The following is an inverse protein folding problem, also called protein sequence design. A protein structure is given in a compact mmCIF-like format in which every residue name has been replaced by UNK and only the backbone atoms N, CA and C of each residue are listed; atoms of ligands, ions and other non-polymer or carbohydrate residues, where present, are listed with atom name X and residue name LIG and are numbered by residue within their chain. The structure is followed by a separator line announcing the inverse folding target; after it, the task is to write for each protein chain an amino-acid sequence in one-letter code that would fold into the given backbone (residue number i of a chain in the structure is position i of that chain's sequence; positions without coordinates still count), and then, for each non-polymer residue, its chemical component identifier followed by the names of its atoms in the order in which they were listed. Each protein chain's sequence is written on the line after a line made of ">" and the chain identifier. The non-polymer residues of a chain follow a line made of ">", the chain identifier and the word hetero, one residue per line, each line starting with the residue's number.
data_IF_461798687067
#
_entry.id   IF_461798687067
#
_cell.length_a   1.000
_cell.length_b   1.000
_cell.length_c   1.000
_cell.angle_alpha   90.00
_cell.angle_beta   90.00
_cell.angle_gamma   90.00
#
_symmetry.space_group_name_H-M   'P 1'
#
loop_
_entity.id
_entity.type
_entity.pdbx_description
1 polymer ?
#
# COMPACT_ATOMS: atom_id res chain seq x y z
N UNK A 1 -8.57 22.36 2.89
CA UNK A 1 -8.39 21.83 3.90
C UNK A 1 -7.04 21.72 4.81
N UNK A 2 -6.20 21.91 5.15
CA UNK A 2 -4.87 21.50 5.92
C UNK A 2 -4.89 21.11 7.69
N UNK A 3 -4.35 20.11 8.20
CA UNK A 3 -4.30 19.75 9.27
C UNK A 3 -2.98 19.23 9.38
N UNK A 4 -2.05 19.37 10.68
CA UNK A 4 -0.83 19.17 11.13
C UNK A 4 -1.30 18.04 12.09
N UNK A 5 -0.08 17.27 12.51
CA UNK A 5 0.08 16.47 13.55
C UNK A 5 -1.29 15.67 14.08
N UNK A 6 -1.68 14.89 13.15
CA UNK A 6 -3.06 14.14 13.34
C UNK A 6 -2.80 12.55 13.75
N UNK A 7 -3.65 12.26 14.18
CA UNK A 7 -3.71 10.51 14.68
C UNK A 7 -4.16 9.66 14.12
N UNK A 8 -4.35 8.74 13.12
CA UNK A 8 -5.50 8.12 12.62
C UNK A 8 -5.65 6.66 13.93
N UNK A 9 -6.18 6.39 14.65
CA UNK A 9 -6.60 5.44 15.53
C UNK A 9 -7.30 4.62 15.59
N UNK A 10 -6.77 3.34 15.89
CA UNK A 10 -7.31 1.87 15.58
C UNK A 10 -6.57 0.89 14.70
N UNK A 11 -5.70 1.51 13.48
CA UNK A 11 -4.88 1.26 12.63
C UNK A 11 -3.64 1.54 12.85
N UNK A 12 -2.45 1.14 12.76
CA UNK A 12 -1.25 1.53 12.49
C UNK A 12 -0.56 1.07 10.95
N UNK A 13 -1.15 1.59 10.02
CA UNK A 13 -0.45 1.27 9.01
C UNK A 13 0.76 0.86 8.36
N UNK A 14 1.79 1.22 9.08
CA UNK A 14 3.33 0.61 8.83
C UNK A 14 3.61 -0.13 9.40
N UNK A 15 2.73 -0.75 10.37
CA UNK A 15 2.43 -2.00 11.23
C UNK A 15 2.19 -3.02 10.25
N UNK A 16 1.38 -2.98 9.60
CA UNK A 16 0.57 -3.87 8.58
C UNK A 16 1.68 -4.48 7.78
N UNK A 17 1.90 -3.25 6.79
CA UNK A 17 3.31 -3.21 5.89
C UNK A 17 4.10 -3.97 6.50
N UNK A 18 4.63 -3.92 7.68
CA UNK A 18 6.01 -4.54 8.32
C UNK A 18 5.52 -6.15 8.53
N UNK A 19 4.37 -6.37 8.77
CA UNK A 19 4.12 -7.55 8.97
C UNK A 19 3.91 -8.22 7.94
N UNK A 20 3.17 -7.89 6.84
CA UNK A 20 2.99 -8.40 5.69
C UNK A 20 4.47 -8.67 5.13
N UNK A 21 5.07 -7.81 4.70
CA UNK A 21 6.59 -7.87 4.39
C UNK A 21 7.37 -9.01 4.83
N UNK A 22 7.26 -8.73 6.50
CA UNK A 22 8.25 -9.75 7.23
C UNK A 22 7.62 -11.10 7.08
N UNK A 23 6.19 -11.58 6.81
CA UNK A 23 5.91 -12.87 6.19
C UNK A 23 7.29 -13.49 4.88
N UNK A 24 7.44 -12.53 4.25
CA UNK A 24 8.16 -12.88 2.65
C UNK A 24 9.81 -12.74 3.08
N UNK A 25 10.27 -11.68 3.88
CA UNK A 25 11.59 -10.86 4.22
C UNK A 25 11.76 -10.65 6.08
N UNK A 26 12.24 -11.57 7.02
CA UNK A 26 12.24 -11.06 8.23
C UNK A 26 13.28 -10.11 8.46
N UNK A 27 13.89 -9.67 6.96
CA UNK A 27 14.98 -8.64 7.18
C UNK A 27 14.57 -7.42 7.44
N UNK A 28 13.60 -7.31 6.71
CA UNK A 28 12.84 -5.86 6.47
C UNK A 28 12.25 -5.46 8.25
N UNK A 29 12.53 -3.73 8.14
CA UNK A 29 12.29 -3.57 9.75
C UNK A 29 11.95 -1.78 9.07
N UNK A 30 10.59 -1.24 9.84
CA UNK A 30 10.70 0.02 9.60
C UNK A 30 10.47 0.48 11.18
N UNK A 31 9.89 0.05 12.41
CA UNK A 31 10.49 0.17 13.43
C UNK A 31 10.08 -0.76 14.50
N UNK A 32 10.76 -1.04 15.77
CA UNK A 32 11.10 -1.84 16.62
C UNK A 32 9.45 -2.06 17.06
N UNK A 33 8.97 -1.00 17.33
CA UNK A 33 8.09 -0.89 18.37
C UNK A 33 6.75 0.37 17.46
N UNK A 34 5.18 -0.26 17.42
CA UNK A 34 4.27 0.38 16.92
C UNK A 34 3.24 1.36 17.70
N UNK A 35 2.77 2.28 17.87
CA UNK A 35 1.89 2.29 18.35
C UNK A 35 0.53 2.33 18.14
N UNK A 36 -0.64 2.14 18.80
CA UNK A 36 -2.31 1.76 17.98
C UNK A 36 -2.83 2.71 16.89
N UNK A 37 -2.16 3.70 16.54
CA UNK A 37 -2.92 4.92 15.41
C UNK A 37 -1.39 4.86 14.74
N UNK A 38 -1.81 5.30 13.41
CA UNK A 38 -1.24 5.72 12.68
C UNK A 38 -0.72 7.71 12.80
N UNK A 39 0.43 7.66 12.81
CA UNK A 39 0.92 8.99 13.19
C UNK A 39 0.45 9.72 11.76
N UNK A 40 -0.02 11.58 11.40
CA UNK A 40 -0.01 11.91 10.58
C UNK A 40 0.32 13.25 10.22
N UNK A 41 1.60 13.78 9.76
CA UNK A 41 2.29 14.92 9.90
C UNK A 41 1.65 16.04 9.26
N UNK A 42 1.36 15.59 8.19
CA UNK A 42 0.09 16.59 7.22
C UNK A 42 -0.81 15.99 6.58
N UNK A 43 -1.92 16.75 6.70
CA UNK A 43 -2.85 16.44 5.90
C UNK A 43 -3.43 17.65 4.66
N UNK A 44 -3.62 17.41 3.71
CA UNK A 44 -4.40 18.53 2.50
C UNK A 44 -5.33 17.50 1.72
N UNK A 45 -6.49 18.59 1.50
CA UNK A 45 -7.50 18.06 0.89
C UNK A 45 -8.64 19.12 0.03
N UNK A 46 -8.88 18.81 -0.60
CA UNK A 46 -9.89 19.76 -1.36
C UNK A 46 -11.61 19.40 -0.83
N UNK A 47 -11.87 19.73 -0.16
CA UNK A 47 -13.30 19.69 0.54
C UNK A 47 -14.55 20.29 -0.20
N UNK A 48 -15.92 19.51 -0.65
CA UNK A 48 -16.76 20.20 -0.78
C UNK A 48 -18.32 19.70 -0.15
N UNK A 49 -18.94 20.58 0.68
CA UNK A 49 -20.31 20.26 1.46
C UNK A 49 -21.61 20.15 0.38
N UNK A 50 -22.37 19.61 0.57
CA UNK A 50 -23.40 19.47 0.01
C UNK A 50 -24.72 18.62 0.51
N UNK A 51 -25.48 19.30 0.58
CA UNK A 51 -26.77 17.75 1.55
C UNK A 51 -26.38 16.89 2.10
N UNK A 52 -25.30 17.86 3.41
CA UNK A 52 -24.84 16.78 4.63
C UNK A 52 -23.82 15.82 3.77
N UNK A 53 -23.31 15.76 2.82
CA UNK A 53 -22.54 15.14 2.03
C UNK A 53 -21.26 15.94 2.18
N UNK A 54 -19.94 15.67 2.78
CA UNK A 54 -18.54 16.56 2.81
C UNK A 54 -18.02 15.29 1.16
N UNK A 55 -17.25 15.81 0.31
CA UNK A 55 -16.75 15.53 -0.65
C UNK A 55 -15.07 15.89 -0.64
N UNK A 56 -13.96 14.88 -0.38
CA UNK A 56 -12.90 15.02 -0.35
C UNK A 56 -12.30 14.79 -1.49
N UNK A 57 -11.56 15.71 -2.63
CA UNK A 57 -11.05 15.25 -3.21
C UNK A 57 -9.19 15.47 -3.09
N UNK A 58 -8.61 15.36 -4.03
CA UNK A 58 -7.30 15.41 -4.05
C UNK A 58 -6.62 15.20 -2.78
N UNK A 59 -6.71 14.33 -2.03
CA UNK A 59 -6.65 14.28 -0.57
C UNK A 59 -4.74 13.67 -0.83
N UNK A 60 -4.05 14.73 0.53
CA UNK A 60 -2.89 13.71 0.32
C UNK A 60 -2.40 13.98 1.79
N UNK A 61 -1.40 12.94 2.76
CA UNK A 61 -1.45 12.85 3.71
C UNK A 61 -0.09 12.22 3.72
N UNK A 62 1.01 12.76 4.53
CA UNK A 62 1.96 12.28 5.02
C UNK A 62 2.32 12.21 6.30
N UNK A 63 2.96 11.01 6.50
CA UNK A 63 3.40 9.79 7.87
C UNK A 63 4.95 9.72 7.85
N UNK A 64 5.36 8.88 8.83
CA UNK A 64 6.77 8.54 9.11
C UNK A 64 6.76 7.23 7.90
N UNK A 65 7.77 7.37 7.34
CA UNK A 65 7.87 6.17 5.96
C UNK A 65 6.60 6.08 5.27
N UNK A 66 5.88 6.51 5.61
CA UNK A 66 4.21 6.59 4.74
C UNK A 66 4.09 7.49 3.34
N UNK A 67 3.34 7.95 2.48
CA UNK A 67 2.67 8.92 1.87
C UNK A 67 0.91 8.30 1.28
N UNK A 68 0.26 8.98 1.82
CA UNK A 68 -1.20 8.70 1.30
C UNK A 68 -1.93 9.79 0.38
N UNK A 69 -2.91 9.35 -0.79
CA UNK A 69 -3.07 9.92 -1.26
C UNK A 69 -4.50 9.10 -1.94
N UNK A 70 -5.59 10.28 -2.12
CA UNK A 70 -7.09 9.48 -2.40
C UNK A 70 -8.18 10.67 -2.43
N UNK A 71 -9.17 9.93 -2.21
CA UNK A 71 -10.54 10.69 -2.27
C UNK A 71 -11.72 10.69 -1.58
N UNK A 72 -12.56 10.99 -1.17
CA UNK A 72 -13.63 9.98 -0.60
C UNK A 72 -14.66 11.00 -0.02
N UNK A 73 -15.81 10.18 0.82
CA UNK A 73 -17.03 11.45 1.13
C UNK A 73 -16.92 10.64 2.63
N UNK A 74 -17.68 11.89 3.43
CA UNK A 74 -18.26 11.96 5.00
C UNK A 74 -19.57 12.13 4.98
N UNK A 75 -20.90 11.42 5.06
CA UNK A 75 -21.80 11.65 5.36
C UNK A 75 -22.12 12.08 6.75
N UNK A 76 -22.32 13.46 6.88
CA UNK A 76 -22.30 13.88 8.40
C UNK A 76 -23.87 13.94 9.06
N UNK A 77 -24.73 13.38 8.27
CA UNK A 77 -26.06 12.79 9.65
C UNK A 77 -26.31 10.99 9.98
N UNK A 78 -25.74 10.42 8.86
CA UNK A 78 -25.27 9.37 9.05
C UNK A 78 -24.23 9.22 9.74
N UNK A 79 -23.56 9.92 9.94
CA UNK A 79 -21.99 9.63 10.75
C UNK A 79 -21.20 8.64 9.89
N UNK A 80 -21.01 8.24 8.13
CA UNK A 80 -20.64 7.17 8.21
C UNK A 80 -19.53 8.03 7.01
N UNK A 81 -18.45 7.42 6.75
CA UNK A 81 -17.36 7.62 5.87
C UNK A 81 -16.74 6.55 4.81
N UNK A 82 -16.55 7.01 3.62
CA UNK A 82 -15.74 5.76 2.50
C UNK A 82 -14.67 6.42 1.79
N UNK A 83 -13.43 6.52 2.51
CA UNK A 83 -12.24 6.87 1.77
C UNK A 83 -11.86 5.72 0.65
N UNK A 84 -11.19 5.69 -0.28
CA UNK A 84 -10.51 5.46 -1.21
C UNK A 84 -8.81 5.70 -1.20
N UNK A 85 -8.35 5.38 -0.63
CA UNK A 85 -6.61 5.88 -0.52
C UNK A 85 -5.57 5.00 -1.16
N UNK A 86 -4.29 5.64 -1.80
CA UNK A 86 -3.84 4.66 -2.17
C UNK A 86 -2.40 5.08 -0.90
N UNK A 87 -1.87 3.98 -0.44
CA UNK A 87 -0.65 4.11 0.08
C UNK A 87 0.81 3.67 -0.04
N UNK A 88 1.70 4.68 -0.35
CA UNK A 88 3.13 4.64 -0.58
C UNK A 88 4.07 4.31 0.26
N UNK A 89 5.33 3.20 0.13
CA UNK A 89 6.05 3.58 1.02
C UNK A 89 7.25 3.95 0.60
N UNK A 90 7.40 5.29 1.75
CA UNK A 90 8.68 6.45 1.43
C UNK A 90 9.68 5.80 2.30
N UNK A 91 11.07 6.29 2.00
CA UNK A 91 12.52 5.72 2.58
C UNK A 91 12.26 5.82 4.07
N UNK A 92 13.45 4.79 4.74
CA UNK A 92 13.63 5.14 5.68
C UNK A 92 13.49 3.84 6.73
N UNK A 93 12.84 3.02 6.31
CA UNK A 93 12.42 1.55 6.32
C UNK A 93 14.16 0.90 6.09
N UNK A 94 14.05 -0.05 7.44
CA UNK A 94 15.52 -0.43 7.19
C UNK A 94 15.41 -2.17 7.24
N UNK A 95 16.38 -2.62 6.11
CA UNK A 95 16.66 -4.27 5.52
C UNK A 95 16.67 -4.07 4.33
N UNK A 96 17.36 -5.45 3.77
CA UNK A 96 16.94 -5.31 1.92
C UNK A 96 16.02 -5.12 1.73
N UNK A 97 15.76 -4.85 1.06
CA UNK A 97 13.88 -4.86 0.39
C UNK A 97 14.15 -4.54 -0.82
N UNK A 98 13.86 -5.56 -1.74
CA UNK A 98 13.59 -5.40 -3.09
C UNK A 98 11.82 -5.27 -3.01
N UNK A 99 10.85 -6.09 -2.05
CA UNK A 99 9.72 -5.64 -1.64
C UNK A 99 9.86 -4.04 -1.33
N UNK A 100 10.31 -4.20 -0.69
CA UNK A 100 10.08 -2.34 -0.31
C UNK A 100 10.61 -1.37 -1.52
N UNK A 101 11.32 -1.58 -2.08
CA UNK A 101 11.57 -0.82 -3.21
C UNK A 101 10.02 -1.17 -4.12
N UNK A 102 9.82 -2.16 -4.81
CA UNK A 102 8.80 -2.27 -5.37
C UNK A 102 7.66 -1.59 -4.59
N UNK A 103 7.00 -1.43 -3.18
CA UNK A 103 6.05 -0.65 -2.87
C UNK A 103 6.28 0.97 -2.53
N UNK A 104 7.63 1.32 -2.75
CA UNK A 104 7.69 2.21 -3.12
C UNK A 104 7.55 2.79 -4.35
N UNK A 105 7.44 1.66 -5.84
CA UNK A 105 6.44 2.25 -6.76
C UNK A 105 5.30 2.20 -6.90
N UNK A 106 4.88 0.46 -6.80
CA UNK A 106 3.31 0.42 -6.32
C UNK A 106 2.93 1.03 -4.91
N UNK A 107 1.57 1.35 -5.20
CA UNK A 107 0.67 2.22 -4.34
C UNK A 107 -0.19 1.00 -3.47
N UNK A 108 -0.38 0.90 -2.90
CA UNK A 108 -1.22 0.10 -2.40
C UNK A 108 -2.48 0.57 -1.86
N UNK A 109 -3.86 -0.02 -2.34
CA UNK A 109 -4.98 -0.13 -2.11
C UNK A 109 -5.26 0.46 -0.37
N UNK A 110 -6.06 1.29 -0.02
CA UNK A 110 -6.60 1.27 1.07
C UNK A 110 -8.16 1.67 1.25
N UNK A 111 -8.80 0.92 1.74
CA UNK A 111 -10.09 1.60 1.92
C UNK A 111 -10.55 2.02 2.99
N UNK A 112 -10.95 2.40 3.72
CA UNK A 112 -11.56 3.40 5.07
C UNK A 112 -13.13 3.84 5.08
N UNK A 113 -13.79 3.02 5.58
CA UNK A 113 -15.03 3.54 5.78
C UNK A 113 -16.24 2.82 6.57
N UNK A 114 -17.33 3.04 6.53
CA UNK A 114 -18.23 2.77 7.90
C UNK A 114 -18.30 3.24 9.08
N UNK A 115 -19.11 3.33 10.04
CA UNK A 115 -19.67 4.30 11.41
C UNK A 115 -18.47 4.94 11.33
N UNK A 116 -18.09 6.27 11.83
CA UNK A 116 -17.10 6.73 12.29
C UNK A 116 -16.53 6.20 13.63
N UNK A 117 -17.53 6.07 14.48
CA UNK A 117 -17.28 5.29 15.63
C UNK A 117 -16.64 4.04 15.79
N UNK A 118 -16.49 3.26 14.69
CA UNK A 118 -16.07 2.03 13.91
C UNK A 118 -15.66 1.82 12.91
N UNK A 119 -14.59 2.21 12.30
CA UNK A 119 -14.24 2.32 11.09
C UNK A 119 -13.66 1.05 10.57
N UNK A 120 -14.13 0.77 9.52
CA UNK A 120 -13.73 -0.50 8.97
C UNK A 120 -12.27 -0.45 8.12
N UNK A 121 -11.10 -1.10 7.70
CA UNK A 121 -10.27 -0.62 7.24
C UNK A 121 -9.85 -1.80 5.90
N UNK A 122 -9.47 -2.17 4.85
CA UNK A 122 -8.86 -2.82 3.98
C UNK A 122 -7.85 -2.46 3.37
N UNK A 123 -6.64 -3.19 3.80
CA UNK A 123 -5.19 -2.82 3.27
C UNK A 123 -5.14 -3.53 2.20
N UNK A 124 -4.73 -3.33 1.03
CA UNK A 124 -4.71 -4.87 -0.05
C UNK A 124 -2.72 -5.05 -0.23
N UNK A 125 -2.31 -4.91 0.36
CA UNK A 125 -0.88 -5.18 0.85
C UNK A 125 -0.54 -6.80 0.59
N UNK A 126 -1.20 -7.62 0.93
CA UNK A 126 -1.06 -9.03 0.19
C UNK A 126 -0.96 -9.07 -1.29
N UNK A 127 -1.96 -8.87 -1.86
CA UNK A 127 -2.39 -8.51 -3.72
C UNK A 127 -1.41 -8.21 -4.14
N UNK A 128 -0.65 -6.57 -3.43
CA UNK A 128 0.92 -6.06 -4.14
C UNK A 128 1.77 -6.89 -3.84
N UNK A 129 2.26 -7.30 -2.67
CA UNK A 129 3.03 -8.37 -2.58
C UNK A 129 3.00 -9.39 -3.34
N UNK A 130 2.22 -10.14 -3.73
CA UNK A 130 1.79 -11.20 -4.43
C UNK A 130 2.13 -11.25 -5.67
N UNK A 131 1.48 -10.08 -6.70
CA UNK A 131 1.81 -9.82 -7.55
C UNK A 131 3.01 -9.79 -8.27
N UNK A 132 4.15 -9.01 -7.23
CA UNK A 132 5.34 -8.59 -6.84
C UNK A 132 6.32 -9.88 -6.89
N UNK A 133 5.51 -10.74 -6.28
CA UNK A 133 6.06 -12.26 -6.21
C UNK A 133 6.41 -12.60 -7.74
N UNK A 134 5.25 -12.65 -7.85
CA UNK A 134 5.21 -13.38 -9.30
C UNK A 134 6.14 -12.94 -10.57
N UNK A 135 6.19 -11.88 -10.54
CA UNK A 135 6.53 -10.87 -11.81
C UNK A 135 7.80 -11.27 -11.58
N UNK A 136 8.37 -11.15 -10.35
CA UNK A 136 9.81 -11.71 -9.83
C UNK A 136 10.51 -13.19 -10.39
N UNK A 137 8.75 -13.99 -10.21
CA UNK A 137 9.63 -15.42 -10.75
C UNK A 137 9.27 -15.76 -12.33
N UNK A 138 8.56 -14.90 -12.21
CA UNK A 138 8.44 -14.42 -14.31
C UNK A 138 9.31 -14.26 -15.04
N UNK A 139 10.45 -13.40 -14.33
CA UNK A 139 11.34 -12.55 -14.79
C UNK A 139 12.53 -13.21 -14.91
N UNK A 140 12.87 -14.21 -13.55
CA UNK A 140 14.19 -14.62 -13.03
C UNK A 140 13.90 -16.50 -14.38
N UNK A 141 12.80 -16.50 -14.81
CA UNK A 141 12.27 -18.15 -15.31
C UNK A 141 12.64 -17.24 -16.88
N UNK A 142 12.07 -16.10 -17.69
CA UNK A 142 12.68 -15.09 -18.82
C UNK A 142 14.21 -15.36 -18.88
N UNK A 143 14.79 -14.85 -18.00
CA UNK A 143 16.37 -14.47 -17.49
C UNK A 143 17.02 -16.55 -18.20
N UNK A 144 16.77 -16.99 -17.20
CA UNK A 144 17.17 -18.14 -17.11
C UNK A 144 17.05 -18.97 -18.87
N UNK A 145 15.67 -18.74 -19.23
CA UNK A 145 15.36 -19.59 -20.80
C UNK A 145 16.19 -18.39 -21.64
N UNK A 146 16.65 -17.27 -21.51
CA UNK A 146 17.45 -16.79 -22.40
C UNK A 146 19.00 -17.09 -22.13
N UNK A 147 19.15 -17.60 -21.32
CA UNK A 147 20.58 -17.40 -20.96
C UNK A 147 20.74 -19.08 -21.58
N UNK A 148 19.35 -19.93 -21.77
CA UNK A 148 19.89 -21.71 -21.86
C UNK A 148 19.03 -21.59 -23.07
N UNK A 149 18.80 -20.74 -23.97
CA UNK A 149 18.25 -20.61 -25.63
C UNK A 149 18.57 -21.48 -26.19
N UNK A 150 19.38 -22.24 -26.38
CA UNK A 150 19.99 -23.01 -27.33
C UNK A 150 20.13 -24.47 -26.47
N UNK A 151 19.56 -24.40 -25.24
CA UNK A 151 19.21 -25.80 -24.88
C UNK A 151 17.62 -26.18 -24.86
N UNK A 152 17.05 -27.60 -25.43
CA UNK A 152 15.77 -27.73 -25.30
C UNK A 152 15.08 -27.48 -24.10
N UNK A 153 15.44 -27.38 -23.24
CA UNK A 153 14.95 -26.93 -21.44
C UNK A 153 14.70 -25.52 -21.46
N UNK A 154 15.62 -24.79 -22.30
CA UNK A 154 15.72 -23.54 -22.34
C UNK A 154 14.08 -22.85 -23.17
N UNK A 155 14.10 -23.90 -24.47
CA UNK A 155 13.20 -22.97 -25.89
C UNK A 155 12.07 -23.80 -25.26
N UNK A 156 11.50 -25.42 -24.52
CA UNK A 156 10.88 -25.42 -23.54
C UNK A 156 9.85 -24.45 -23.15
N UNK A 157 10.31 -23.92 -21.96
CA UNK A 157 10.24 -22.84 -20.83
C UNK A 157 9.92 -21.49 -21.83
N UNK A 158 10.28 -20.61 -22.50
CA UNK A 158 10.03 -19.70 -23.54
C UNK A 158 9.49 -20.05 -24.14
N UNK A 159 8.54 -21.47 -24.44
CA UNK A 159 7.33 -21.48 -25.36
C UNK A 159 5.78 -21.32 -24.58
N UNK A 160 6.00 -21.50 -22.74
CA UNK A 160 5.26 -21.59 -22.41
C UNK A 160 5.23 -20.33 -21.26
N UNK A 161 6.40 -19.92 -20.96
CA UNK A 161 6.26 -17.94 -20.60
C UNK A 161 5.45 -17.00 -21.43
N UNK A 162 5.68 -17.70 -23.28
CA UNK A 162 4.98 -16.96 -24.32
C UNK A 162 3.56 -16.72 -24.29
N UNK A 163 2.90 -18.02 -23.59
CA UNK A 163 1.48 -18.68 -23.32
C UNK A 163 0.78 -17.74 -22.17
N UNK A 164 1.66 -17.08 -21.38
CA UNK A 164 1.13 -16.79 -20.05
C UNK A 164 0.89 -14.48 -20.51
#
# INVERSE_FOLDING_TARGET
>A
LAMQDAQLHGLNIQQLIQQAVARNDNSVRGQDSYQRYTEVKSVSARASLSQGTVKLSSLTADSPLLALTGAGSIDMPGKQCDMALNVRVTGGWQGRGELIEQLQKTPIPLRVYGPWQRLNYQLQVDQVLRKTLQDRAKDALNKWAEKNKDSREGQDLKKLLDKL
#
